data_IF_223160722940
#
_entry.id   IF_223160722940
#
_cell.length_a   1.000
_cell.length_b   1.000
_cell.length_c   1.000
_cell.angle_alpha   90.00
_cell.angle_beta   90.00
_cell.angle_gamma   90.00
#
_symmetry.space_group_name_H-M   'P 1'
#
loop_
_entity.id
_entity.type
_entity.pdbx_description
1 polymer ?
2 non-polymer ?
3 non-polymer ?
4 non-polymer ?
5 water ?
#
# COMPACT_ATOMS: atom_id res chain seq x y z
N UNK A 16 30.13 13.18 -8.89
CA UNK A 16 29.03 14.13 -8.97
C UNK A 16 29.02 15.15 -7.81
N UNK A 17 28.31 16.25 -8.02
CA UNK A 17 28.39 17.45 -7.19
C UNK A 17 27.17 17.63 -6.29
N UNK A 18 26.61 16.53 -5.81
CA UNK A 18 25.39 16.57 -5.01
C UNK A 18 25.65 15.94 -3.65
N UNK A 19 25.29 16.67 -2.60
CA UNK A 19 25.29 16.23 -1.20
C UNK A 19 26.68 15.99 -0.62
N UNK A 20 27.75 16.41 -1.28
CA UNK A 20 29.01 16.45 -0.55
C UNK A 20 28.91 17.52 0.52
N UNK A 21 29.69 17.36 1.59
CA UNK A 21 29.55 18.15 2.82
C UNK A 21 28.11 18.11 3.31
N UNK A 22 27.67 16.90 3.60
CA UNK A 22 26.50 16.72 4.44
C UNK A 22 26.81 16.88 5.90
N UNK A 23 28.07 16.67 6.29
CA UNK A 23 28.53 16.89 7.65
C UNK A 23 27.71 16.09 8.68
N UNK A 24 26.84 16.77 9.42
CA UNK A 24 25.98 16.11 10.40
C UNK A 24 24.60 15.92 9.79
N UNK A 25 24.05 14.74 9.95
CA UNK A 25 22.79 14.44 9.29
C UNK A 25 22.20 13.14 9.78
N UNK A 26 20.92 12.94 9.42
CA UNK A 26 20.16 11.73 9.72
C UNK A 26 19.13 11.55 8.61
N UNK A 27 19.02 10.32 8.07
CA UNK A 27 18.20 10.05 6.89
C UNK A 27 17.21 8.92 7.16
N UNK A 28 16.00 9.07 6.62
CA UNK A 28 14.90 8.15 6.87
C UNK A 28 14.21 7.76 5.57
N UNK A 29 13.70 6.54 5.56
CA UNK A 29 12.88 6.00 4.48
C UNK A 29 11.42 6.28 4.79
N UNK A 30 10.68 6.83 3.81
CA UNK A 30 9.24 7.04 3.91
C UNK A 30 8.55 6.09 2.94
N UNK A 31 7.73 5.17 3.47
CA UNK A 31 6.88 4.30 2.66
C UNK A 31 5.42 4.76 2.74
N UNK A 32 4.80 4.92 1.58
CA UNK A 32 3.44 5.45 1.51
C UNK A 32 2.53 4.48 0.78
N UNK A 33 1.27 4.45 1.23
CA UNK A 33 0.19 3.65 0.65
C UNK A 33 -0.69 4.44 -0.29
N UNK A 34 -0.39 5.71 -0.52
CA UNK A 34 -1.26 6.58 -1.31
C UNK A 34 -0.36 7.50 -2.13
N UNK A 35 -0.39 7.35 -3.45
CA UNK A 35 0.18 8.40 -4.30
C UNK A 35 -0.50 9.72 -4.02
N UNK A 36 -1.83 9.72 -3.80
CA UNK A 36 -2.53 10.97 -3.56
C UNK A 36 -1.95 11.71 -2.37
N UNK A 37 -1.53 10.97 -1.35
CA UNK A 37 -0.85 11.62 -0.24
C UNK A 37 0.47 12.22 -0.69
N UNK A 38 1.21 11.52 -1.55
CA UNK A 38 2.46 12.06 -2.03
C UNK A 38 2.21 13.38 -2.73
N UNK A 39 1.16 13.43 -3.56
CA UNK A 39 0.86 14.62 -4.34
C UNK A 39 0.44 15.78 -3.45
N UNK A 40 -0.41 15.52 -2.46
CA UNK A 40 -0.73 16.57 -1.50
C UNK A 40 0.52 17.02 -0.75
N UNK A 41 1.46 16.10 -0.46
CA UNK A 41 2.69 16.47 0.21
C UNK A 41 3.55 17.34 -0.68
N UNK A 42 3.59 17.05 -1.97
CA UNK A 42 4.34 17.91 -2.88
C UNK A 42 3.63 19.25 -3.01
N UNK A 43 2.29 19.22 -3.13
CA UNK A 43 1.52 20.44 -3.36
C UNK A 43 1.65 21.42 -2.20
N UNK A 44 1.91 20.92 -0.98
CA UNK A 44 1.82 21.78 0.20
C UNK A 44 3.00 21.65 1.16
N UNK A 45 4.01 20.85 0.85
CA UNK A 45 5.22 20.77 1.68
C UNK A 45 4.87 20.38 3.13
N UNK A 46 4.04 19.34 3.28
CA UNK A 46 3.64 18.81 4.57
C UNK A 46 3.65 17.29 4.52
N UNK A 47 3.87 16.66 5.66
CA UNK A 47 3.78 15.22 5.72
C UNK A 47 3.28 14.79 7.09
N UNK A 48 2.82 13.54 7.15
CA UNK A 48 2.40 12.89 8.36
C UNK A 48 2.80 11.44 8.23
N UNK A 49 3.18 10.80 9.34
CA UNK A 49 3.43 9.36 9.37
C UNK A 49 2.55 8.67 10.41
N UNK A 50 2.99 7.51 10.91
CA UNK A 50 2.26 6.83 11.97
C UNK A 50 2.45 7.54 13.30
N UNK A 51 1.84 6.99 14.36
CA UNK A 51 2.11 7.49 15.71
C UNK A 51 3.59 7.30 16.05
N UNK A 52 4.11 6.09 15.88
CA UNK A 52 5.52 5.88 16.20
C UNK A 52 6.43 6.42 15.11
N UNK A 53 5.97 6.46 13.86
CA UNK A 53 6.70 7.17 12.83
C UNK A 53 6.90 8.62 13.18
N UNK A 54 5.85 9.28 13.66
CA UNK A 54 5.95 10.68 14.05
C UNK A 54 6.91 10.86 15.22
N UNK A 55 6.79 10.00 16.24
CA UNK A 55 7.70 10.09 17.38
C UNK A 55 9.16 9.86 16.96
N UNK A 56 9.40 8.96 16.01
CA UNK A 56 10.77 8.71 15.56
C UNK A 56 11.38 9.94 14.86
N UNK A 57 10.72 10.43 13.79
CA UNK A 57 11.19 11.61 13.07
C UNK A 57 11.22 12.85 13.95
N UNK A 58 10.28 12.98 14.88
CA UNK A 58 10.28 14.12 15.80
C UNK A 58 11.57 14.18 16.61
N UNK A 59 11.96 13.05 17.20
CA UNK A 59 13.19 12.99 17.99
C UNK A 59 14.40 13.31 17.14
N UNK A 60 14.50 12.70 15.95
CA UNK A 60 15.62 12.98 15.08
C UNK A 60 15.67 14.45 14.70
N UNK A 61 14.52 15.11 14.64
CA UNK A 61 14.50 16.51 14.27
C UNK A 61 14.87 17.40 15.46
N UNK A 62 14.29 17.14 16.62
CA UNK A 62 14.55 17.98 17.79
C UNK A 62 15.98 17.82 18.29
N UNK A 63 16.51 16.59 18.25
CA UNK A 63 17.88 16.34 18.69
C UNK A 63 18.91 16.94 17.74
N UNK A 64 18.50 17.31 16.52
CA UNK A 64 19.45 17.82 15.54
C UNK A 64 19.74 19.29 15.77
N UNK A 65 18.75 20.04 16.29
CA UNK A 65 18.89 21.46 16.63
C UNK A 65 19.55 22.25 15.49
N UNK A 66 18.93 22.18 14.32
CA UNK A 66 19.36 22.95 13.17
C UNK A 66 20.76 22.66 12.68
N UNK A 67 21.52 21.81 13.38
CA UNK A 67 22.92 21.57 13.05
C UNK A 67 23.12 20.72 11.80
N UNK A 68 22.05 20.21 11.19
CA UNK A 68 22.15 19.34 10.03
C UNK A 68 20.78 19.00 9.48
N UNK A 69 20.74 18.43 8.27
CA UNK A 69 19.44 18.12 7.63
C UNK A 69 18.92 16.72 7.93
N UNK A 70 17.62 16.65 8.24
CA UNK A 70 16.90 15.39 8.36
C UNK A 70 16.22 15.16 7.02
N UNK A 71 16.74 14.24 6.21
CA UNK A 71 16.22 14.00 4.87
C UNK A 71 15.28 12.78 4.85
N UNK A 72 14.32 12.80 3.95
CA UNK A 72 13.30 11.78 3.83
C UNK A 72 13.30 11.22 2.41
N UNK A 73 13.39 9.89 2.29
CA UNK A 73 13.43 9.22 1.00
C UNK A 73 12.10 8.53 0.79
N UNK A 74 11.44 8.84 -0.34
CA UNK A 74 10.02 8.55 -0.53
C UNK A 74 9.79 7.42 -1.52
N UNK A 75 8.89 6.51 -1.17
CA UNK A 75 8.53 5.41 -2.06
C UNK A 75 7.08 4.99 -1.81
N UNK A 76 6.33 4.92 -2.90
CA UNK A 76 4.98 4.39 -2.84
C UNK A 76 5.07 2.87 -2.77
N UNK A 77 4.34 2.28 -1.83
CA UNK A 77 4.45 0.85 -1.59
C UNK A 77 3.94 0.06 -2.80
N UNK A 78 4.72 -0.96 -3.19
CA UNK A 78 4.47 -1.79 -4.34
C UNK A 78 4.83 -1.15 -5.67
N UNK A 79 5.33 0.08 -5.66
CA UNK A 79 5.56 0.79 -6.91
C UNK A 79 6.85 0.38 -7.59
N UNK A 80 7.76 -0.25 -6.86
CA UNK A 80 9.03 -0.67 -7.43
C UNK A 80 9.99 0.44 -7.74
N UNK A 81 9.70 1.65 -7.29
CA UNK A 81 10.66 2.72 -7.41
C UNK A 81 10.59 3.58 -6.17
N UNK A 82 11.55 4.47 -6.07
CA UNK A 82 11.44 5.62 -5.18
C UNK A 82 10.88 6.75 -5.99
N UNK A 83 10.28 7.75 -5.32
CA UNK A 83 9.69 8.82 -6.08
C UNK A 83 10.21 10.21 -5.74
N UNK A 84 11.07 10.36 -4.74
CA UNK A 84 11.73 11.64 -4.57
C UNK A 84 12.36 11.78 -3.20
N UNK A 85 12.87 13.00 -2.94
CA UNK A 85 13.64 13.33 -1.74
C UNK A 85 13.10 14.62 -1.14
N UNK A 86 13.07 14.70 0.18
CA UNK A 86 12.57 15.88 0.85
C UNK A 86 13.27 16.03 2.19
N UNK A 87 13.25 17.26 2.71
CA UNK A 87 13.89 17.57 3.97
C UNK A 87 12.83 17.92 5.00
N UNK A 88 12.99 17.36 6.20
CA UNK A 88 12.11 17.72 7.28
C UNK A 88 12.37 19.16 7.67
N UNK A 89 11.31 19.95 7.83
CA UNK A 89 11.45 21.39 8.06
C UNK A 89 10.78 21.87 9.36
N UNK A 90 10.36 20.98 10.25
CA UNK A 90 9.74 21.40 11.50
C UNK A 90 9.53 20.18 12.39
N UNK A 91 9.28 20.45 13.67
CA UNK A 91 8.85 19.40 14.59
C UNK A 91 7.47 18.91 14.19
N UNK A 92 6.98 17.92 14.92
CA UNK A 92 5.69 17.32 14.64
C UNK A 92 4.60 18.00 15.46
N UNK A 93 3.49 18.31 14.82
CA UNK A 93 2.32 18.87 15.48
C UNK A 93 1.30 17.76 15.61
N UNK A 94 0.94 17.40 16.84
CA UNK A 94 0.06 16.25 17.02
C UNK A 94 -1.42 16.61 17.02
N UNK A 95 -1.82 17.83 17.41
CA UNK A 95 -3.23 18.21 17.37
C UNK A 95 -3.44 19.07 16.13
N UNK A 96 -3.95 18.44 15.08
CA UNK A 96 -4.26 19.14 13.84
C UNK A 96 -5.55 18.58 13.28
N UNK A 97 -5.99 19.17 12.19
CA UNK A 97 -7.20 18.74 11.49
C UNK A 97 -7.14 17.25 11.17
N UNK A 98 -8.19 16.53 11.52
CA UNK A 98 -8.19 15.14 11.10
C UNK A 98 -8.72 15.02 9.68
N UNK A 99 -8.52 13.83 9.10
CA UNK A 99 -9.16 13.46 7.85
C UNK A 99 -8.66 14.12 6.59
N UNK A 100 -7.47 14.77 6.61
CA UNK A 100 -6.96 15.44 5.42
C UNK A 100 -6.14 14.53 4.51
N UNK A 101 -5.69 13.38 5.01
CA UNK A 101 -4.97 12.39 4.21
C UNK A 101 -5.91 11.27 3.78
N UNK A 102 -5.37 10.32 3.02
CA UNK A 102 -6.18 9.22 2.50
C UNK A 102 -6.80 8.37 3.61
N UNK A 103 -6.21 8.37 4.81
CA UNK A 103 -6.74 7.63 5.95
C UNK A 103 -6.78 8.53 7.17
N UNK A 104 -7.84 8.39 7.98
CA UNK A 104 -7.96 9.16 9.21
C UNK A 104 -6.96 8.74 10.26
N UNK A 105 -6.27 7.63 9.98
CA UNK A 105 -5.15 7.13 10.78
C UNK A 105 -3.88 7.96 10.65
N UNK A 106 -3.86 8.98 9.81
CA UNK A 106 -2.72 9.90 9.79
C UNK A 106 -3.14 11.17 10.53
N UNK A 107 -2.90 11.13 11.84
CA UNK A 107 -3.16 12.27 12.71
C UNK A 107 -1.84 13.01 12.93
N UNK A 108 -1.82 14.29 12.56
CA UNK A 108 -0.65 15.12 12.77
C UNK A 108 -0.13 15.77 11.50
N UNK A 109 0.99 16.49 11.67
CA UNK A 109 1.59 17.20 10.57
C UNK A 109 2.95 17.75 10.98
N UNK A 110 3.93 17.65 10.09
CA UNK A 110 5.13 18.48 10.10
C UNK A 110 5.38 18.98 8.69
N UNK A 111 6.15 20.06 8.58
CA UNK A 111 6.52 20.63 7.29
C UNK A 111 7.68 19.86 6.69
N UNK A 112 7.78 19.95 5.35
CA UNK A 112 8.89 19.40 4.59
C UNK A 112 9.20 20.36 3.46
N UNK A 113 10.35 20.14 2.81
CA UNK A 113 10.70 20.83 1.58
C UNK A 113 11.23 19.78 0.62
N UNK A 114 10.53 19.60 -0.49
CA UNK A 114 10.94 18.66 -1.52
C UNK A 114 12.12 19.18 -2.32
N UNK A 115 13.09 18.33 -2.54
CA UNK A 115 14.33 18.68 -3.22
C UNK A 115 14.39 18.07 -4.62
N UNK A 116 14.12 16.77 -4.74
CA UNK A 116 13.94 16.11 -6.02
C UNK A 116 12.56 15.45 -6.04
N UNK A 117 11.82 15.65 -7.14
CA UNK A 117 10.60 14.89 -7.42
C UNK A 117 10.89 14.12 -8.70
N UNK A 118 11.25 12.83 -8.58
CA UNK A 118 11.62 12.03 -9.73
C UNK A 118 11.53 10.56 -9.36
N UNK A 119 11.26 9.73 -10.37
CA UNK A 119 11.14 8.29 -10.14
C UNK A 119 12.46 7.61 -10.45
N UNK A 120 12.98 6.88 -9.47
CA UNK A 120 14.24 6.17 -9.59
C UNK A 120 13.95 4.68 -9.35
N UNK A 121 14.15 3.83 -10.36
CA UNK A 121 13.82 2.40 -10.20
C UNK A 121 14.62 1.73 -9.10
N UNK A 122 13.99 0.80 -8.39
CA UNK A 122 14.68 0.05 -7.34
C UNK A 122 15.89 -0.73 -7.86
N UNK A 123 15.94 -1.05 -9.16
CA UNK A 123 17.09 -1.72 -9.74
C UNK A 123 18.35 -0.88 -9.62
N UNK A 124 18.20 0.44 -9.49
CA UNK A 124 19.34 1.33 -9.31
C UNK A 124 19.81 1.42 -7.86
N UNK A 125 19.06 0.88 -6.90
CA UNK A 125 19.35 1.13 -5.50
C UNK A 125 19.53 -0.12 -4.64
N UNK A 126 19.16 -1.31 -5.14
CA UNK A 126 19.02 -2.48 -4.26
C UNK A 126 20.35 -3.10 -3.82
N UNK A 127 21.46 -2.73 -4.42
CA UNK A 127 22.74 -3.27 -3.99
C UNK A 127 23.36 -2.44 -2.87
N UNK A 128 22.58 -1.52 -2.28
CA UNK A 128 22.96 -0.76 -1.10
C UNK A 128 22.21 -1.35 0.09
N UNK A 129 22.94 -1.71 1.14
CA UNK A 129 22.41 -2.52 2.24
C UNK A 129 22.58 -1.80 3.57
N UNK A 130 21.70 -2.09 4.51
CA UNK A 130 21.62 -1.35 5.76
C UNK A 130 22.15 -2.26 6.87
N UNK A 131 23.39 -2.00 7.27
CA UNK A 131 24.00 -2.76 8.36
C UNK A 131 23.23 -2.64 9.66
N UNK A 132 22.31 -1.69 9.79
CA UNK A 132 21.46 -1.59 10.96
C UNK A 132 20.09 -2.25 10.74
N UNK A 133 19.89 -2.89 9.58
CA UNK A 133 18.68 -3.64 9.24
C UNK A 133 19.06 -5.04 8.75
N UNK A 134 19.87 -5.74 9.56
CA UNK A 134 20.27 -7.11 9.26
C UNK A 134 20.81 -7.24 7.84
N UNK A 135 21.54 -6.23 7.39
CA UNK A 135 22.15 -6.26 6.07
C UNK A 135 21.11 -6.36 4.94
N UNK A 136 19.80 -6.06 5.22
CA UNK A 136 18.84 -6.12 4.11
C UNK A 136 18.98 -4.91 3.18
N UNK A 137 18.65 -5.08 1.90
CA UNK A 137 18.75 -3.96 0.94
C UNK A 137 17.91 -2.77 1.36
N UNK A 138 18.30 -1.59 0.82
CA UNK A 138 17.62 -0.33 1.13
C UNK A 138 16.19 -0.33 0.60
N UNK A 139 15.98 -0.96 -0.55
CA UNK A 139 14.71 -1.08 -1.22
C UNK A 139 13.74 -2.10 -0.50
N UNK A 140 14.11 -2.57 0.69
CA UNK A 140 13.33 -3.52 1.48
C UNK A 140 12.88 -2.90 2.79
N UNK A 141 12.90 -1.58 2.88
CA UNK A 141 12.70 -0.95 4.17
C UNK A 141 11.22 -0.74 4.42
N UNK A 142 10.89 -0.63 5.70
CA UNK A 142 9.59 -0.22 6.18
C UNK A 142 9.62 1.29 6.48
N UNK A 143 8.45 1.82 6.80
CA UNK A 143 8.35 3.26 7.03
C UNK A 143 9.23 3.73 8.18
N UNK A 144 9.89 4.88 7.97
CA UNK A 144 10.79 5.51 8.94
C UNK A 144 11.92 4.58 9.40
N UNK A 145 12.36 3.68 8.52
CA UNK A 145 13.63 3.00 8.70
C UNK A 145 14.77 4.00 8.49
N UNK A 146 15.57 4.23 9.55
CA UNK A 146 16.68 5.16 9.42
C UNK A 146 17.82 4.53 8.60
N UNK A 147 18.53 5.36 7.87
CA UNK A 147 19.62 4.92 6.99
C UNK A 147 20.95 5.39 7.58
N UNK A 148 21.97 4.53 7.64
CA UNK A 148 23.31 5.01 8.02
C UNK A 148 23.83 6.09 7.06
N UNK A 149 24.43 7.14 7.66
CA UNK A 149 24.88 8.30 6.90
C UNK A 149 25.67 7.93 5.65
N UNK A 150 26.43 6.83 5.69
CA UNK A 150 27.34 6.57 4.58
C UNK A 150 26.64 5.89 3.41
N UNK A 151 25.62 5.05 3.69
CA UNK A 151 24.81 4.43 2.63
C UNK A 151 23.76 5.41 2.11
N UNK A 152 23.24 6.25 2.99
CA UNK A 152 22.32 7.32 2.61
C UNK A 152 22.94 8.22 1.56
N UNK A 153 24.19 8.66 1.79
CA UNK A 153 24.88 9.49 0.82
C UNK A 153 24.88 8.81 -0.54
N UNK A 154 25.09 7.50 -0.56
CA UNK A 154 25.01 6.76 -1.80
C UNK A 154 23.64 6.91 -2.45
N UNK A 155 22.56 6.67 -1.67
CA UNK A 155 21.20 6.73 -2.23
C UNK A 155 20.94 8.11 -2.81
N UNK A 156 21.10 9.16 -1.99
CA UNK A 156 20.83 10.53 -2.43
C UNK A 156 21.54 10.86 -3.73
N UNK A 157 22.84 10.55 -3.81
CA UNK A 157 23.57 10.80 -5.04
C UNK A 157 23.01 9.99 -6.21
N UNK A 158 22.57 8.75 -5.95
CA UNK A 158 21.99 7.96 -7.04
C UNK A 158 20.73 8.63 -7.57
N UNK A 159 19.88 9.12 -6.67
CA UNK A 159 18.63 9.74 -7.08
C UNK A 159 18.89 11.12 -7.69
N UNK A 160 19.64 11.96 -6.98
CA UNK A 160 20.03 13.29 -7.43
C UNK A 160 20.39 13.32 -8.91
N UNK A 161 21.08 12.28 -9.40
CA UNK A 161 21.67 12.33 -10.73
C UNK A 161 21.09 11.31 -11.70
N UNK A 162 20.05 10.57 -11.32
CA UNK A 162 19.47 9.59 -12.24
C UNK A 162 18.86 10.30 -13.45
N UNK A 163 19.08 9.73 -14.63
CA UNK A 163 18.49 10.25 -15.85
C UNK A 163 17.52 9.24 -16.48
N UNK B 15 -29.78 -18.92 15.98
CA UNK B 15 -28.83 -19.32 14.96
C UNK B 15 -28.91 -18.53 13.61
N UNK B 16 -27.82 -18.62 12.84
CA UNK B 16 -27.69 -17.95 11.55
C UNK B 16 -27.12 -18.95 10.55
N UNK B 17 -28.01 -19.56 9.77
CA UNK B 17 -27.64 -20.57 8.79
C UNK B 17 -27.69 -20.03 7.37
N UNK B 18 -27.72 -18.70 7.21
CA UNK B 18 -27.83 -18.14 5.87
C UNK B 18 -26.68 -18.63 4.98
N UNK B 19 -25.46 -18.55 5.48
CA UNK B 19 -24.33 -18.91 4.65
C UNK B 19 -24.11 -20.40 4.57
N UNK B 20 -24.59 -21.16 5.55
CA UNK B 20 -24.61 -22.61 5.42
C UNK B 20 -25.22 -23.03 4.08
N UNK B 21 -26.28 -22.35 3.63
CA UNK B 21 -27.07 -22.79 2.48
C UNK B 21 -26.65 -22.12 1.17
N UNK B 22 -25.37 -21.84 0.99
CA UNK B 22 -24.86 -21.24 -0.25
C UNK B 22 -24.47 -22.35 -1.23
N UNK B 23 -25.23 -22.48 -2.32
CA UNK B 23 -25.05 -23.61 -3.22
C UNK B 23 -23.92 -23.37 -4.21
N UNK B 24 -23.88 -22.17 -4.81
CA UNK B 24 -22.93 -21.86 -5.86
C UNK B 24 -22.25 -20.53 -5.57
N UNK B 25 -21.17 -20.28 -6.30
CA UNK B 25 -20.38 -19.10 -6.06
C UNK B 25 -18.90 -19.42 -6.07
N UNK B 26 -18.06 -18.41 -6.31
CA UNK B 26 -16.61 -18.54 -6.25
C UNK B 26 -16.07 -17.27 -5.60
N UNK B 27 -15.06 -17.43 -4.74
CA UNK B 27 -14.59 -16.32 -3.92
C UNK B 27 -13.08 -16.21 -4.04
N UNK B 28 -12.59 -14.97 -4.17
CA UNK B 28 -11.18 -14.65 -4.37
C UNK B 28 -10.75 -13.57 -3.40
N UNK B 29 -9.53 -13.68 -2.92
CA UNK B 29 -8.90 -12.62 -2.14
C UNK B 29 -8.31 -11.58 -3.11
N UNK B 30 -8.54 -10.30 -2.81
CA UNK B 30 -7.89 -9.20 -3.52
C UNK B 30 -6.88 -8.57 -2.55
N UNK B 31 -5.61 -8.58 -2.95
CA UNK B 31 -4.51 -7.93 -2.23
C UNK B 31 -4.09 -6.70 -3.02
N UNK B 32 -4.12 -5.53 -2.38
CA UNK B 32 -3.82 -4.27 -3.04
C UNK B 32 -2.75 -3.53 -2.26
N UNK B 33 -1.73 -3.02 -2.96
CA UNK B 33 -0.75 -2.15 -2.32
C UNK B 33 -1.30 -0.77 -2.00
N UNK B 34 -2.38 -0.34 -2.67
CA UNK B 34 -2.74 1.08 -2.79
C UNK B 34 -4.10 1.40 -2.17
N UNK B 35 -4.10 2.30 -1.17
CA UNK B 35 -5.34 2.85 -0.67
C UNK B 35 -6.10 3.65 -1.72
N UNK B 36 -5.40 4.28 -2.67
CA UNK B 36 -6.09 5.02 -3.72
C UNK B 36 -6.91 4.10 -4.62
N UNK B 37 -6.40 2.90 -4.92
CA UNK B 37 -7.14 1.97 -5.75
C UNK B 37 -8.45 1.54 -5.06
N UNK B 38 -8.38 1.20 -3.77
CA UNK B 38 -9.58 0.92 -2.99
C UNK B 38 -10.57 2.09 -3.08
N UNK B 39 -10.12 3.31 -2.77
CA UNK B 39 -11.04 4.45 -2.77
C UNK B 39 -11.63 4.70 -4.16
N UNK B 40 -10.84 4.51 -5.20
CA UNK B 40 -11.36 4.69 -6.56
C UNK B 40 -12.35 3.59 -6.90
N UNK B 41 -12.07 2.36 -6.47
CA UNK B 41 -12.94 1.25 -6.75
C UNK B 41 -14.28 1.39 -6.02
N UNK B 42 -14.25 1.96 -4.82
CA UNK B 42 -15.49 2.16 -4.09
C UNK B 42 -16.28 3.30 -4.70
N UNK B 43 -15.60 4.36 -5.11
CA UNK B 43 -16.33 5.50 -5.65
C UNK B 43 -17.00 5.17 -6.98
N UNK B 44 -16.39 4.29 -7.79
CA UNK B 44 -16.83 4.12 -9.17
C UNK B 44 -17.26 2.70 -9.50
N UNK B 45 -17.12 1.77 -8.56
CA UNK B 45 -17.54 0.37 -8.76
C UNK B 45 -16.79 -0.26 -9.92
N UNK B 46 -15.46 -0.15 -9.88
CA UNK B 46 -14.60 -0.74 -10.90
C UNK B 46 -13.40 -1.36 -10.23
N UNK B 47 -12.76 -2.28 -10.93
CA UNK B 47 -11.51 -2.83 -10.44
C UNK B 47 -10.62 -3.23 -11.61
N UNK B 48 -9.34 -3.41 -11.27
CA UNK B 48 -8.31 -3.89 -12.19
C UNK B 48 -7.25 -4.57 -11.35
N UNK B 49 -6.71 -5.66 -11.88
CA UNK B 49 -5.68 -6.47 -11.24
C UNK B 49 -4.48 -6.53 -12.17
N UNK B 50 -3.48 -7.33 -11.85
CA UNK B 50 -2.40 -7.59 -12.81
C UNK B 50 -2.95 -8.27 -14.07
N UNK B 51 -2.09 -8.56 -15.02
CA UNK B 51 -2.54 -9.22 -16.24
C UNK B 51 -3.15 -10.57 -15.93
N UNK B 52 -2.40 -11.43 -15.25
CA UNK B 52 -2.88 -12.78 -15.01
C UNK B 52 -3.84 -12.83 -13.84
N UNK B 53 -3.85 -11.80 -12.99
CA UNK B 53 -4.90 -11.65 -12.00
C UNK B 53 -6.23 -11.44 -12.70
N UNK B 54 -6.31 -10.44 -13.57
CA UNK B 54 -7.50 -10.27 -14.40
C UNK B 54 -7.83 -11.54 -15.18
N UNK B 55 -6.80 -12.24 -15.67
CA UNK B 55 -7.03 -13.49 -16.40
C UNK B 55 -7.81 -14.49 -15.54
N UNK B 56 -7.32 -14.74 -14.32
CA UNK B 56 -8.01 -15.67 -13.43
C UNK B 56 -9.42 -15.22 -13.11
N UNK B 57 -9.61 -13.92 -12.84
CA UNK B 57 -10.95 -13.44 -12.51
C UNK B 57 -11.90 -13.58 -13.69
N UNK B 58 -11.43 -13.22 -14.88
CA UNK B 58 -12.26 -13.30 -16.08
C UNK B 58 -12.82 -14.70 -16.26
N UNK B 59 -11.96 -15.72 -16.13
CA UNK B 59 -12.36 -17.10 -16.36
C UNK B 59 -13.43 -17.54 -15.37
N UNK B 60 -13.24 -17.23 -14.09
CA UNK B 60 -14.25 -17.53 -13.10
C UNK B 60 -15.57 -16.84 -13.45
N UNK B 61 -15.50 -15.61 -13.96
CA UNK B 61 -16.73 -14.89 -14.29
C UNK B 61 -17.50 -15.60 -15.40
N UNK B 62 -16.82 -15.90 -16.50
CA UNK B 62 -17.48 -16.51 -17.65
C UNK B 62 -17.96 -17.93 -17.32
N UNK B 63 -17.06 -18.77 -16.79
CA UNK B 63 -17.45 -20.12 -16.41
C UNK B 63 -18.64 -20.12 -15.46
N UNK B 64 -18.81 -19.04 -14.71
CA UNK B 64 -19.98 -18.92 -13.84
C UNK B 64 -21.26 -18.81 -14.65
N UNK B 65 -21.23 -18.00 -15.72
CA UNK B 65 -22.37 -17.76 -16.62
C UNK B 65 -23.66 -17.54 -15.85
N UNK B 66 -23.68 -16.47 -15.06
CA UNK B 66 -24.85 -16.07 -14.29
C UNK B 66 -25.38 -17.08 -13.29
N UNK B 67 -24.72 -18.24 -13.17
CA UNK B 67 -25.21 -19.33 -12.32
C UNK B 67 -24.89 -19.11 -10.84
N UNK B 68 -24.34 -17.96 -10.47
CA UNK B 68 -23.88 -17.71 -9.13
C UNK B 68 -22.96 -16.50 -9.07
N UNK B 69 -22.71 -15.99 -7.87
CA UNK B 69 -21.90 -14.77 -7.73
C UNK B 69 -20.40 -15.03 -7.62
N UNK B 70 -19.62 -14.09 -8.14
CA UNK B 70 -18.18 -14.08 -7.94
C UNK B 70 -17.87 -12.99 -6.92
N UNK B 71 -17.44 -13.38 -5.72
CA UNK B 71 -17.15 -12.43 -4.64
C UNK B 71 -15.66 -12.15 -4.53
N UNK B 72 -15.35 -10.89 -4.19
CA UNK B 72 -13.98 -10.43 -3.96
C UNK B 72 -13.84 -9.94 -2.53
N UNK B 73 -12.86 -10.47 -1.79
CA UNK B 73 -12.58 -10.00 -0.44
C UNK B 73 -11.29 -9.16 -0.47
N UNK B 74 -11.42 -7.87 -0.15
CA UNK B 74 -10.36 -6.88 -0.34
C UNK B 74 -9.52 -6.68 0.92
N UNK B 75 -8.19 -6.61 0.72
CA UNK B 75 -7.26 -6.27 1.80
C UNK B 75 -6.08 -5.49 1.25
N UNK B 76 -5.74 -4.40 1.92
CA UNK B 76 -4.54 -3.65 1.58
C UNK B 76 -3.33 -4.35 2.19
N UNK B 77 -2.35 -4.67 1.34
CA UNK B 77 -1.09 -5.28 1.75
C UNK B 77 -0.51 -4.56 2.96
N UNK B 78 -0.30 -5.31 4.05
CA UNK B 78 0.34 -4.74 5.22
C UNK B 78 -0.56 -3.93 6.13
N UNK B 79 -1.87 -4.01 5.96
CA UNK B 79 -2.78 -3.19 6.76
C UNK B 79 -3.28 -3.89 8.00
N UNK B 80 -3.13 -5.21 8.09
CA UNK B 80 -3.58 -5.95 9.24
C UNK B 80 -5.08 -6.17 9.35
N UNK B 81 -5.84 -5.85 8.30
CA UNK B 81 -7.27 -6.12 8.28
C UNK B 81 -7.74 -6.24 6.83
N UNK B 82 -8.93 -6.80 6.67
CA UNK B 82 -9.70 -6.70 5.43
C UNK B 82 -10.56 -5.45 5.46
N UNK B 83 -10.96 -4.99 4.27
CA UNK B 83 -11.60 -3.69 4.19
C UNK B 83 -12.92 -3.70 3.43
N UNK B 84 -13.33 -4.81 2.86
CA UNK B 84 -14.68 -4.88 2.32
C UNK B 84 -14.84 -6.03 1.36
N UNK B 85 -16.09 -6.20 0.91
CA UNK B 85 -16.51 -7.26 0.01
C UNK B 85 -17.26 -6.64 -1.16
N UNK B 86 -17.04 -7.17 -2.34
CA UNK B 86 -17.70 -6.70 -3.54
C UNK B 86 -17.97 -7.92 -4.41
N UNK B 87 -18.83 -7.73 -5.39
CA UNK B 87 -19.20 -8.80 -6.29
C UNK B 87 -18.81 -8.38 -7.69
N UNK B 88 -18.27 -9.33 -8.44
CA UNK B 88 -17.81 -9.07 -9.80
C UNK B 88 -19.00 -9.01 -10.74
N UNK B 89 -19.17 -7.88 -11.41
CA UNK B 89 -20.38 -7.59 -12.18
C UNK B 89 -20.15 -7.46 -13.69
N UNK B 90 -18.97 -7.82 -14.20
CA UNK B 90 -18.73 -7.78 -15.64
C UNK B 90 -17.48 -8.60 -15.95
N UNK B 91 -17.25 -8.85 -17.24
CA UNK B 91 -16.02 -9.47 -17.70
C UNK B 91 -14.90 -8.42 -17.84
N UNK B 92 -13.68 -8.88 -17.99
CA UNK B 92 -12.54 -7.97 -17.99
C UNK B 92 -12.43 -7.32 -19.37
N UNK B 93 -12.33 -5.98 -19.36
CA UNK B 93 -12.02 -5.19 -20.55
C UNK B 93 -10.52 -4.83 -20.49
N UNK B 94 -9.75 -5.30 -21.46
CA UNK B 94 -8.31 -5.20 -21.36
C UNK B 94 -7.72 -3.98 -22.07
N UNK B 95 -8.50 -3.27 -22.88
CA UNK B 95 -7.99 -2.13 -23.63
C UNK B 95 -8.87 -0.92 -23.31
N UNK B 96 -8.70 -0.39 -22.11
CA UNK B 96 -9.30 0.86 -21.67
C UNK B 96 -8.17 1.86 -21.42
N UNK B 97 -8.52 2.99 -20.81
CA UNK B 97 -7.57 4.06 -20.55
C UNK B 97 -6.58 3.68 -19.44
N UNK B 98 -5.30 3.90 -19.69
CA UNK B 98 -4.26 3.62 -18.72
C UNK B 98 -4.15 4.77 -17.72
N UNK B 99 -3.24 4.62 -16.74
CA UNK B 99 -2.94 5.68 -15.78
C UNK B 99 -3.98 5.88 -14.69
N UNK B 100 -5.01 5.04 -14.63
CA UNK B 100 -6.08 5.24 -13.66
C UNK B 100 -5.75 4.60 -12.30
N UNK B 101 -4.95 3.54 -12.29
CA UNK B 101 -4.64 2.83 -11.06
C UNK B 101 -3.24 3.20 -10.57
N UNK B 102 -2.84 2.58 -9.45
CA UNK B 102 -1.53 2.90 -8.88
C UNK B 102 -0.41 2.55 -9.85
N UNK B 103 -0.36 1.31 -10.33
CA UNK B 103 0.48 0.97 -11.46
C UNK B 103 -0.07 1.72 -12.67
N UNK B 104 0.74 2.63 -13.21
CA UNK B 104 0.31 3.41 -14.37
C UNK B 104 0.10 2.55 -15.60
N UNK B 105 0.77 1.40 -15.71
CA UNK B 105 0.68 0.64 -16.97
C UNK B 105 -0.61 -0.13 -17.09
N UNK B 106 -1.31 -0.38 -15.98
CA UNK B 106 -2.58 -1.09 -16.04
C UNK B 106 -3.56 -0.35 -16.94
N UNK B 107 -4.18 -1.10 -17.86
CA UNK B 107 -5.24 -0.56 -18.69
C UNK B 107 -6.50 -1.43 -18.64
N UNK B 108 -6.53 -2.47 -17.79
CA UNK B 108 -7.72 -3.27 -17.66
C UNK B 108 -8.79 -2.61 -16.82
N UNK B 109 -10.01 -3.10 -16.97
CA UNK B 109 -11.14 -2.66 -16.15
C UNK B 109 -12.20 -3.74 -16.16
N UNK B 110 -12.81 -3.98 -15.00
CA UNK B 110 -14.10 -4.64 -14.96
C UNK B 110 -14.89 -4.00 -13.82
N UNK B 111 -16.21 -4.21 -13.86
CA UNK B 111 -17.12 -3.60 -12.90
C UNK B 111 -17.31 -4.52 -11.70
N UNK B 112 -17.46 -3.91 -10.53
CA UNK B 112 -17.76 -4.58 -9.28
C UNK B 112 -18.96 -3.89 -8.66
N UNK B 113 -19.54 -4.54 -7.64
CA UNK B 113 -20.53 -3.90 -6.78
C UNK B 113 -20.07 -4.13 -5.36
N UNK B 114 -19.62 -3.06 -4.70
CA UNK B 114 -19.32 -3.17 -3.29
C UNK B 114 -20.62 -3.37 -2.52
N UNK B 115 -20.70 -4.47 -1.77
CA UNK B 115 -21.87 -4.78 -0.95
C UNK B 115 -21.58 -4.66 0.53
N UNK B 116 -20.33 -4.43 0.93
CA UNK B 116 -19.92 -4.39 2.33
C UNK B 116 -18.59 -3.65 2.42
N UNK B 117 -18.53 -2.61 3.26
CA UNK B 117 -17.27 -1.90 3.48
C UNK B 117 -17.09 -1.66 4.96
N UNK B 118 -16.43 -2.59 5.65
CA UNK B 118 -16.05 -2.38 7.03
C UNK B 118 -14.70 -3.04 7.25
N UNK B 119 -13.88 -2.44 8.09
CA UNK B 119 -12.61 -3.04 8.44
C UNK B 119 -12.84 -4.20 9.38
N UNK B 120 -12.23 -5.34 9.05
CA UNK B 120 -12.33 -6.52 9.90
C UNK B 120 -10.92 -6.99 10.20
N UNK B 121 -10.49 -6.93 11.47
CA UNK B 121 -9.09 -7.24 11.79
C UNK B 121 -8.71 -8.64 11.33
N UNK B 122 -7.41 -8.82 11.12
CA UNK B 122 -6.91 -10.11 10.64
C UNK B 122 -7.10 -11.21 11.68
N UNK B 123 -7.17 -10.83 12.97
CA UNK B 123 -7.31 -11.83 14.02
C UNK B 123 -8.65 -12.58 13.93
N UNK B 124 -9.72 -11.92 13.49
CA UNK B 124 -11.01 -12.59 13.39
C UNK B 124 -10.98 -13.73 12.38
N UNK B 125 -10.11 -13.66 11.38
CA UNK B 125 -10.14 -14.59 10.28
C UNK B 125 -8.94 -15.51 10.16
N UNK B 126 -7.90 -15.35 11.01
CA UNK B 126 -6.66 -16.08 10.73
C UNK B 126 -6.75 -17.58 11.03
N UNK B 127 -7.81 -18.06 11.65
CA UNK B 127 -7.88 -19.48 11.97
C UNK B 127 -8.55 -20.31 10.88
N UNK B 128 -8.97 -19.70 9.77
CA UNK B 128 -9.51 -20.43 8.61
C UNK B 128 -8.36 -20.67 7.64
N UNK B 129 -7.94 -21.93 7.50
CA UNK B 129 -6.89 -22.24 6.54
C UNK B 129 -7.50 -22.48 5.16
N UNK B 130 -6.64 -22.60 4.14
CA UNK B 130 -7.07 -22.78 2.76
C UNK B 130 -6.38 -24.02 2.19
N UNK B 131 -7.08 -25.15 2.23
CA UNK B 131 -6.46 -26.41 1.83
C UNK B 131 -5.92 -26.40 0.42
N UNK B 132 -6.25 -25.37 -0.37
CA UNK B 132 -5.71 -25.20 -1.71
C UNK B 132 -4.48 -24.29 -1.73
N UNK B 133 -3.95 -23.95 -0.56
CA UNK B 133 -2.77 -23.11 -0.44
C UNK B 133 -2.01 -23.50 0.82
N UNK B 134 -1.51 -24.75 0.83
CA UNK B 134 -0.61 -25.24 1.88
C UNK B 134 -1.22 -25.11 3.29
N UNK B 135 -2.54 -25.11 3.39
CA UNK B 135 -3.26 -24.92 4.66
C UNK B 135 -2.85 -23.62 5.35
N UNK B 136 -2.37 -22.66 4.55
CA UNK B 136 -1.98 -21.37 5.06
C UNK B 136 -3.22 -20.58 5.47
N UNK B 137 -3.10 -19.76 6.52
CA UNK B 137 -4.21 -18.87 6.89
C UNK B 137 -4.70 -18.02 5.72
N UNK B 138 -6.02 -17.84 5.64
CA UNK B 138 -6.62 -17.03 4.58
C UNK B 138 -6.09 -15.60 4.63
N UNK B 139 -5.62 -15.15 5.79
CA UNK B 139 -5.01 -13.83 5.90
C UNK B 139 -3.56 -13.79 5.39
N UNK B 140 -2.99 -14.93 5.00
CA UNK B 140 -1.68 -14.97 4.37
C UNK B 140 -1.75 -15.15 2.86
N UNK B 141 -2.91 -14.90 2.26
CA UNK B 141 -3.08 -15.08 0.83
C UNK B 141 -2.38 -13.97 0.04
N UNK B 142 -2.09 -14.26 -1.22
CA UNK B 142 -1.68 -13.26 -2.19
C UNK B 142 -2.85 -12.92 -3.11
N UNK B 143 -2.65 -11.88 -3.92
CA UNK B 143 -3.73 -11.37 -4.75
C UNK B 143 -4.29 -12.44 -5.70
N UNK B 144 -5.63 -12.51 -5.75
CA UNK B 144 -6.48 -13.44 -6.53
C UNK B 144 -6.37 -14.89 -6.07
N UNK B 145 -5.88 -15.15 -4.85
CA UNK B 145 -6.04 -16.44 -4.20
C UNK B 145 -7.51 -16.82 -4.15
N UNK B 146 -7.88 -17.94 -4.76
CA UNK B 146 -9.26 -18.41 -4.66
C UNK B 146 -9.52 -19.12 -3.33
N UNK B 147 -10.71 -18.93 -2.79
CA UNK B 147 -11.11 -19.51 -1.51
C UNK B 147 -12.06 -20.67 -1.79
N UNK B 148 -11.84 -21.86 -1.22
CA UNK B 148 -12.81 -22.95 -1.35
C UNK B 148 -14.16 -22.54 -0.76
N UNK B 149 -15.25 -23.04 -1.37
CA UNK B 149 -16.58 -22.56 -0.98
C UNK B 149 -16.85 -22.81 0.49
N UNK B 150 -16.50 -23.99 1.00
CA UNK B 150 -16.76 -24.27 2.41
C UNK B 150 -15.93 -23.37 3.33
N UNK B 151 -14.72 -23.00 2.89
CA UNK B 151 -13.93 -22.03 3.64
C UNK B 151 -14.51 -20.63 3.54
N UNK B 152 -15.05 -20.27 2.37
CA UNK B 152 -15.58 -18.92 2.16
C UNK B 152 -16.83 -18.64 2.99
N UNK B 153 -17.73 -19.63 3.14
CA UNK B 153 -18.91 -19.42 3.98
C UNK B 153 -18.52 -18.94 5.38
N UNK B 154 -17.57 -19.62 6.02
CA UNK B 154 -17.08 -19.19 7.32
C UNK B 154 -16.53 -17.77 7.26
N UNK B 155 -15.66 -17.50 6.25
CA UNK B 155 -15.14 -16.13 6.07
C UNK B 155 -16.29 -15.14 5.93
N UNK B 156 -17.23 -15.42 5.03
CA UNK B 156 -18.34 -14.51 4.81
C UNK B 156 -19.19 -14.29 6.07
N UNK B 157 -19.30 -15.30 6.94
CA UNK B 157 -20.14 -15.12 8.12
C UNK B 157 -19.45 -14.25 9.18
N UNK B 158 -18.14 -14.40 9.32
CA UNK B 158 -17.40 -13.55 10.25
C UNK B 158 -17.42 -12.08 9.82
N UNK B 159 -17.46 -11.84 8.51
CA UNK B 159 -17.48 -10.47 8.00
C UNK B 159 -18.85 -9.84 8.18
N UNK B 160 -19.90 -10.57 7.76
CA UNK B 160 -21.26 -10.08 7.89
C UNK B 160 -21.67 -9.86 9.34
N UNK B 161 -20.94 -10.45 10.29
CA UNK B 161 -21.30 -10.42 11.70
C UNK B 161 -20.12 -9.97 12.56
N UNK B 162 -19.46 -8.88 12.17
CA UNK B 162 -18.43 -8.25 13.01
C UNK B 162 -18.88 -6.83 13.34
N UNK B 163 -18.59 -6.39 14.57
CA UNK B 163 -19.02 -5.07 15.01
C UNK B 163 -18.09 -4.48 16.07
#
# INVERSE_FOLDING_TARGET
MGSSYHHHHHHSSGENLYFQHMKHGRVFIIKSYSEDDIHRSIKYNIWCSTEHGNKRLDAAYRSMNGKGPVYLLFSVNGSGHFCGVAEMKSAVDYNTCAGVWSQDKWKGRFDVRWIFVKDVPNSQLRHIRLENNENKPVTNSRDTQEVPLEKAKQVLKIIASYKHTTS
MGSSYHHHHHHSSGENLYFQHMKHGRVFIIKSYSEDDIHRSIKYNIWCSTEHGNKRLDAAYRSMNGKGPVYLLFSVNGSGHFCGVAEMKSAVDYNTCAGVWSQDKWKGRFDVRWIFVKDVPNSQLRHIRLENNENKPVTNSRDTQEVPLEKAKQVLKIIASYKHTTS
#
